data_IF_336200867227
#
_entry.id   IF_336200867227
#
_cell.length_a   1.000
_cell.length_b   1.000
_cell.length_c   1.000
_cell.angle_alpha   90.00
_cell.angle_beta   90.00
_cell.angle_gamma   90.00
#
_symmetry.space_group_name_H-M   'P 1'
#
loop_
_entity.id
_entity.type
_entity.pdbx_description
1 polymer ?
#
# COMPACT_ATOMS: atom_id res chain seq x y z
N UNK A 1 1.30 -2.30 -30.96
CA UNK A 1 0.31 -2.31 -29.87
C UNK A 1 0.09 -3.61 -29.02
N UNK A 2 0.53 -3.66 -28.06
CA UNK A 2 0.69 -4.84 -27.33
C UNK A 2 0.59 -4.00 -25.65
N UNK A 3 -0.40 -4.36 -25.31
CA UNK A 3 -1.17 -3.22 -23.79
C UNK A 3 -0.32 -4.36 -22.98
N UNK A 4 1.04 -4.00 -22.56
CA UNK A 4 1.83 -4.97 -21.20
C UNK A 4 1.37 -4.47 -19.94
N UNK A 5 0.07 -4.59 -19.28
CA UNK A 5 -0.18 -4.51 -17.95
C UNK A 5 0.52 -5.31 -17.52
N UNK A 6 1.63 -5.10 -16.57
CA UNK A 6 2.69 -5.25 -15.82
C UNK A 6 1.88 -4.70 -14.52
N UNK A 7 0.44 -5.11 -13.67
CA UNK A 7 0.36 -5.07 -12.18
C UNK A 7 1.15 -6.12 -11.92
N UNK A 8 1.68 -5.56 -10.62
CA UNK A 8 2.26 -6.35 -9.75
C UNK A 8 1.19 -7.25 -9.16
N UNK A 9 1.32 -8.80 -9.33
CA UNK A 9 1.01 -9.90 -8.53
C UNK A 9 0.41 -9.96 -6.86
N UNK A 10 0.73 -8.82 -6.55
CA UNK A 10 0.48 -8.94 -5.09
C UNK A 10 -0.97 -7.85 -4.24
N UNK A 11 -1.47 -7.73 -5.53
CA UNK A 11 -2.43 -6.65 -5.51
C UNK A 11 -3.80 -7.37 -4.85
N UNK A 12 -3.93 -9.10 -5.72
CA UNK A 12 -5.08 -9.47 -6.17
C UNK A 12 -5.39 -10.79 -5.00
N UNK A 13 -5.35 -10.54 -3.17
CA UNK A 13 -5.93 -11.28 -2.38
C UNK A 13 -6.47 -10.34 -1.20
N UNK A 14 -7.89 -10.13 -1.60
CA UNK A 14 -9.14 -10.31 -0.52
C UNK A 14 -10.17 -9.78 -1.27
N UNK A 15 -10.84 -9.96 -1.98
CA UNK A 15 -12.45 -10.43 -1.73
C UNK A 15 -13.45 -10.81 -1.16
N UNK A 16 -13.26 -9.89 -0.06
CA UNK A 16 -14.96 -10.17 0.97
C UNK A 16 -15.48 -9.31 0.38
N UNK A 17 -16.51 -9.87 -0.50
CA UNK A 17 -17.98 -9.36 -1.64
C UNK A 17 -19.04 -9.14 -0.47
N UNK A 18 -19.39 -8.24 0.03
CA UNK A 18 -20.42 -7.84 0.81
C UNK A 18 -21.65 -8.14 0.57
N UNK A 19 -22.81 -8.74 0.79
CA UNK A 19 -23.90 -9.54 0.34
C UNK A 19 -24.46 -8.17 0.30
N UNK A 20 -25.31 -7.43 -0.53
CA UNK A 20 -26.27 -6.91 -0.36
C UNK A 20 -27.85 -6.99 0.23
N UNK A 21 -28.48 -6.92 1.78
CA UNK A 21 -29.61 -7.35 1.99
C UNK A 21 -30.38 -6.72 1.21
N UNK A 22 -31.31 -7.63 0.19
CA UNK A 22 -32.80 -7.06 -0.14
C UNK A 22 -33.83 -7.19 0.58
N UNK A 23 -34.68 -6.28 0.89
CA UNK A 23 -35.96 -6.07 1.39
C UNK A 23 -36.82 -6.84 0.53
N UNK A 24 -37.92 -7.75 1.24
CA UNK A 24 -38.90 -8.26 1.37
C UNK A 24 -39.58 -8.22 2.64
N UNK A 25 -40.84 -7.96 2.70
CA UNK A 25 -42.00 -7.24 4.24
C UNK A 25 -42.00 -9.06 3.58
N UNK A 26 -42.59 -9.25 5.26
CA UNK A 26 -43.46 -10.34 5.47
C UNK A 26 -43.72 -10.48 6.74
N UNK A 27 -44.93 -9.93 7.26
CA UNK A 27 -45.40 -9.65 8.30
C UNK A 27 -46.05 -11.08 9.17
N UNK A 28 -45.88 -11.18 10.42
CA UNK A 28 -46.59 -12.06 11.31
C UNK A 28 -45.65 -13.19 12.20
N UNK A 29 -45.58 -12.60 13.44
CA UNK A 29 -46.08 -12.41 14.42
C UNK A 29 -45.37 -14.07 15.09
N UNK A 30 -44.52 -13.77 16.47
CA UNK A 30 -44.81 -14.53 17.49
C UNK A 30 -43.44 -14.96 18.05
N UNK A 31 -43.26 -14.52 19.28
CA UNK A 31 -41.91 -14.83 19.99
C UNK A 31 -41.46 -16.08 20.76
N UNK A 32 -40.06 -17.05 20.92
CA UNK A 32 -39.17 -17.60 21.78
C UNK A 32 -38.52 -18.30 21.81
N UNK A 33 -37.27 -18.24 22.68
CA UNK A 33 -36.29 -18.88 22.35
C UNK A 33 -35.41 -19.51 20.83
N UNK A 34 -34.05 -18.83 20.51
CA UNK A 34 -32.76 -19.38 20.46
C UNK A 34 -31.88 -18.66 20.17
N UNK A 35 -31.02 -18.20 21.01
CA UNK A 35 -29.42 -17.80 21.21
C UNK A 35 -28.52 -18.01 19.53
N UNK A 36 -28.54 -16.49 19.34
CA UNK A 36 -27.15 -16.49 19.00
C UNK A 36 -26.57 -17.83 17.84
N UNK A 37 -26.84 -17.21 16.62
CA UNK A 37 -25.60 -17.64 15.58
C UNK A 37 -24.15 -16.83 15.27
N UNK A 38 -23.57 -17.08 15.13
CA UNK A 38 -22.16 -16.29 14.51
C UNK A 38 -20.91 -16.75 15.29
N UNK A 39 -19.79 -16.84 15.01
CA UNK A 39 -19.64 -17.41 13.31
C UNK A 39 -17.99 -17.85 13.36
N UNK A 40 -17.98 -19.03 12.63
CA UNK A 40 -16.25 -19.37 12.72
C UNK A 40 -15.45 -18.27 12.30
N UNK A 41 -14.83 -17.64 12.64
CA UNK A 41 -13.87 -16.77 12.57
C UNK A 41 -12.48 -17.55 12.24
N UNK A 42 -12.26 -17.54 10.62
CA UNK A 42 -10.93 -17.97 10.49
C UNK A 42 -9.84 -17.64 11.30
N UNK A 43 -9.48 -17.54 12.18
CA UNK A 43 -8.55 -16.63 13.06
C UNK A 43 -6.81 -17.53 12.07
N UNK A 44 -6.70 -17.02 10.68
CA UNK A 44 -5.42 -17.10 10.65
C UNK A 44 -4.73 -15.90 11.07
N UNK A 45 -3.06 -16.73 11.63
CA UNK A 45 -2.28 -15.61 12.01
C UNK A 45 -2.08 -14.36 11.26
N UNK A 46 -2.44 -13.13 11.43
CA UNK A 46 -2.60 -12.06 10.42
C UNK A 46 -1.10 -12.30 9.75
N UNK A 47 -0.44 -12.36 9.16
CA UNK A 47 0.82 -11.95 8.65
C UNK A 47 1.04 -10.31 8.29
N UNK A 48 1.71 -9.87 9.09
CA UNK A 48 2.79 -9.04 9.54
C UNK A 48 2.76 -7.89 8.07
N UNK A 49 2.71 -6.21 8.06
CA UNK A 49 2.91 -5.41 7.18
C UNK A 49 4.57 -6.09 6.27
N UNK A 50 4.03 -6.86 5.37
CA UNK A 50 5.75 -7.40 4.65
C UNK A 50 6.08 -5.70 3.44
N UNK A 51 7.07 -5.60 4.08
CA UNK A 51 7.50 -4.58 3.25
C UNK A 51 8.71 -4.79 2.33
N UNK A 52 8.48 -4.57 0.69
CA UNK A 52 9.26 -4.63 0.25
C UNK A 52 11.10 -3.99 0.60
N UNK A 53 12.00 -5.26 -0.13
CA UNK A 53 13.08 -5.31 0.27
C UNK A 53 14.09 -4.05 -1.06
N UNK A 54 15.00 -3.13 -0.59
CA UNK A 54 15.48 -2.33 -1.06
C UNK A 54 15.81 -3.32 -2.70
N UNK A 55 15.76 -3.11 -3.90
CA UNK A 55 16.14 -3.55 -5.27
C UNK A 55 17.66 -3.40 -5.03
N UNK A 56 18.47 -4.58 -5.14
CA UNK A 56 19.74 -4.59 -5.47
C UNK A 56 19.98 -4.17 -6.54
N UNK A 57 20.52 -3.14 -6.67
CA UNK A 57 20.85 -2.20 -7.95
C UNK A 57 21.32 -2.97 -9.47
N UNK A 58 20.84 -4.08 -9.62
CA UNK A 58 21.03 -5.59 -10.82
C UNK A 58 20.33 -5.21 -11.72
N UNK A 59 18.80 -4.93 -11.71
CA UNK A 59 18.10 -4.72 -12.75
C UNK A 59 18.03 -3.14 -13.71
N UNK A 60 18.17 -3.53 -15.19
CA UNK A 60 18.57 -2.02 -15.95
C UNK A 60 17.79 -1.04 -15.42
N UNK A 61 16.83 -1.02 -14.69
CA UNK A 61 15.46 0.43 -14.31
C UNK A 61 15.77 0.63 -12.98
N UNK A 62 16.54 -0.34 -12.26
CA UNK A 62 16.60 -0.12 -10.62
C UNK A 62 17.64 0.98 -9.78
N UNK A 63 16.83 1.98 -9.42
CA UNK A 63 17.45 3.51 -8.36
C UNK A 63 18.69 2.70 -7.69
N UNK A 64 19.93 2.49 -8.72
CA UNK A 64 21.56 2.64 -7.42
C UNK A 64 21.43 3.24 -6.49
N UNK A 65 20.58 3.51 -5.12
CA UNK A 65 20.60 4.12 -4.14
C UNK A 65 21.09 3.14 -2.95
N UNK A 66 22.21 3.93 -2.26
CA UNK A 66 22.84 3.20 -0.90
C UNK A 66 21.44 3.43 0.17
N UNK A 67 21.51 2.38 1.41
CA UNK A 67 20.88 1.66 2.46
C UNK A 67 20.93 3.75 2.78
N UNK A 68 21.95 4.39 3.11
CA UNK A 68 22.08 5.09 3.37
C UNK A 68 21.05 6.27 2.86
N UNK A 69 20.87 6.44 1.29
CA UNK A 69 20.11 7.70 0.45
C UNK A 69 18.53 7.09 1.42
N UNK A 70 18.44 5.67 0.89
CA UNK A 70 17.09 5.28 1.43
C UNK A 70 16.83 5.85 2.25
N UNK A 71 17.44 5.65 3.69
CA UNK A 71 17.13 6.51 5.08
C UNK A 71 16.79 7.72 5.12
N UNK A 72 17.35 8.58 4.25
CA UNK A 72 17.59 10.01 4.00
C UNK A 72 15.98 10.62 3.26
N UNK A 73 15.86 9.42 2.38
CA UNK A 73 14.45 9.96 1.39
C UNK A 73 13.28 9.47 2.88
N UNK A 74 13.66 8.64 3.52
CA UNK A 74 12.36 7.71 4.35
C UNK A 74 12.21 8.94 5.48
N UNK A 75 13.70 9.77 5.87
CA UNK A 75 13.23 11.17 6.69
C UNK A 75 12.79 12.32 6.12
N UNK A 76 13.18 12.66 4.96
CA UNK A 76 12.30 13.54 4.22
C UNK A 76 10.96 13.48 3.35
N UNK A 77 10.71 12.34 3.81
CA UNK A 77 9.41 11.92 3.61
C UNK A 77 8.52 12.18 4.56
N UNK A 78 8.59 12.18 5.63
CA UNK A 78 7.84 12.91 6.85
C UNK A 78 6.59 12.11 7.24
N UNK A 79 6.04 12.65 7.41
CA UNK A 79 4.68 12.59 7.46
C UNK A 79 3.83 11.61 5.83
N UNK A 80 4.39 11.92 5.04
CA UNK A 80 4.40 11.23 3.32
C UNK A 80 2.88 12.53 2.80
N UNK A 81 2.94 13.35 3.11
CA UNK A 81 2.35 14.53 2.54
C UNK A 81 2.80 14.82 1.11
N UNK A 82 1.87 15.27 0.03
CA UNK A 82 2.18 15.73 -1.18
C UNK A 82 3.45 16.24 -1.45
N UNK A 83 3.76 17.40 -0.53
CA UNK A 83 4.49 18.44 -0.68
C UNK A 83 5.82 17.55 -0.48
N UNK A 84 5.90 16.46 0.93
CA UNK A 84 7.12 15.95 0.98
C UNK A 84 7.44 15.01 -0.36
N UNK A 85 6.62 14.31 -0.75
CA UNK A 85 6.43 13.49 -1.96
C UNK A 85 6.81 13.96 -3.00
N UNK A 86 6.68 15.02 -3.08
CA UNK A 86 7.32 15.64 -4.67
C UNK A 86 8.31 16.19 -3.86
N UNK A 87 9.14 16.52 -3.05
CA UNK A 87 10.33 17.03 -3.31
C UNK A 87 11.30 15.89 -3.42
N UNK A 88 10.77 14.76 -2.93
CA UNK A 88 11.64 13.93 -3.28
C UNK A 88 11.87 13.13 -4.66
N UNK A 89 10.71 13.19 -4.93
CA UNK A 89 10.83 12.40 -6.40
C UNK A 89 11.47 13.47 -7.39
N UNK A 90 11.16 15.08 -7.07
CA UNK A 90 12.13 16.17 -7.66
C UNK A 90 13.21 15.62 -7.88
N UNK A 91 13.84 15.03 -6.27
CA UNK A 91 14.85 15.23 -6.06
C UNK A 91 15.55 13.87 -6.62
N UNK A 92 15.13 12.88 -6.87
CA UNK A 92 15.09 11.80 -7.53
C UNK A 92 15.51 11.54 -9.31
N UNK A 93 14.88 12.73 -9.61
CA UNK A 93 14.61 12.70 -11.10
C UNK A 93 15.67 13.50 -11.28
N UNK A 94 16.10 14.83 -10.73
CA UNK A 94 17.45 15.33 -11.13
C UNK A 94 18.45 14.86 -10.89
N UNK A 95 18.63 13.65 -10.27
CA UNK A 95 20.16 12.62 -9.83
C UNK A 95 19.89 11.72 -10.56
N UNK A 96 18.57 10.73 -11.00
CA UNK A 96 18.26 9.71 -12.13
C UNK A 96 17.33 10.37 -12.81
N UNK A 97 18.05 11.03 -14.12
CA UNK A 97 17.07 11.54 -15.31
C UNK A 97 16.66 10.67 -16.21
N UNK A 98 16.77 9.60 -16.49
CA UNK A 98 17.32 8.26 -17.46
C UNK A 98 16.21 7.64 -16.46
N UNK A 99 15.92 7.32 -15.17
CA UNK A 99 14.75 6.15 -14.22
C UNK A 99 13.64 6.17 -15.07
N UNK A 100 13.22 4.92 -14.94
CA UNK A 100 11.50 5.00 -14.98
C UNK A 100 10.75 5.47 -14.07
N UNK A 101 9.66 6.15 -14.18
CA UNK A 101 8.51 6.36 -12.81
C UNK A 101 8.34 5.33 -12.16
N UNK A 102 8.23 4.21 -12.51
CA UNK A 102 7.60 3.08 -11.74
C UNK A 102 9.19 2.61 -10.35
N UNK A 103 10.57 2.53 -10.82
CA UNK A 103 11.44 2.58 -10.34
C UNK A 103 11.61 3.72 -8.91
N UNK A 104 11.12 4.92 -9.69
CA UNK A 104 11.08 6.09 -8.41
C UNK A 104 9.59 5.71 -7.72
N UNK A 105 8.54 5.36 -8.23
CA UNK A 105 7.80 4.78 -6.82
C UNK A 105 8.02 3.73 -5.96
N UNK A 106 8.74 2.46 -7.16
CA UNK A 106 9.03 1.33 -5.61
C UNK A 106 10.29 1.90 -4.83
N UNK A 107 11.42 3.06 -5.22
CA UNK A 107 12.11 3.60 -4.34
C UNK A 107 11.25 4.47 -3.37
N UNK A 108 10.26 4.86 -3.35
CA UNK A 108 9.69 5.73 -2.23
C UNK A 108 9.32 4.78 -1.54
N UNK A 109 8.17 3.85 -2.19
CA UNK A 109 7.36 3.02 -0.90
C UNK A 109 8.46 2.08 -0.43
N UNK A 110 9.26 1.79 -0.59
CA UNK A 110 10.34 0.95 0.03
C UNK A 110 11.13 1.78 0.91
N UNK A 111 11.36 3.00 1.09
CA UNK A 111 11.71 4.04 2.01
C UNK A 111 10.99 4.39 3.08
N UNK A 112 9.31 3.92 2.74
CA UNK A 112 8.55 4.70 3.47
C UNK A 112 7.68 3.19 4.26
N UNK A 113 7.88 2.19 3.80
CA UNK A 113 6.97 1.01 4.71
C UNK A 113 7.91 1.00 5.97
N UNK A 114 8.79 1.04 6.38
CA UNK A 114 9.68 0.87 7.78
C UNK A 114 8.89 1.53 8.86
N UNK A 115 8.91 2.89 8.15
CA UNK A 115 8.13 3.77 9.22
C UNK A 115 6.61 3.20 9.47
N UNK A 116 5.80 3.11 8.69
CA UNK A 116 4.43 2.42 8.68
C UNK A 116 4.19 1.42 9.63
N UNK A 117 5.53 0.27 8.86
CA UNK A 117 5.44 -0.67 9.91
C UNK A 117 5.40 -0.47 11.36
N UNK A 118 6.62 0.63 11.67
CA UNK A 118 6.89 0.40 13.30
C UNK A 118 5.97 1.62 13.90
N UNK A 119 5.32 1.84 13.10
CA UNK A 119 3.75 3.06 13.88
C UNK A 119 3.15 2.19 15.03
N UNK A 120 3.43 2.13 16.34
CA UNK A 120 2.50 1.57 17.08
C UNK A 120 0.90 2.18 17.37
N UNK A 121 0.78 3.55 16.57
CA UNK A 121 -0.66 4.03 16.87
C UNK A 121 -1.62 3.49 15.81
N UNK A 122 -1.08 2.53 14.64
CA UNK A 122 -1.63 1.95 13.93
C UNK A 122 -1.90 0.27 14.07
N UNK A 123 -3.32 -0.47 14.09
CA UNK A 123 -3.17 -1.62 14.05
C UNK A 123 -2.84 -2.32 12.56
N UNK A 124 -2.73 -3.48 12.13
CA UNK A 124 -2.77 -3.98 10.99
C UNK A 124 -3.62 -3.29 9.66
N UNK A 125 -5.13 -3.02 10.11
CA UNK A 125 -5.47 -2.91 8.82
C UNK A 125 -5.47 -1.72 8.79
N UNK A 126 -4.80 -0.72 9.26
CA UNK A 126 -4.74 0.76 9.20
C UNK A 126 -3.62 1.21 8.68
N UNK A 127 -1.97 -0.04 8.85
CA UNK A 127 -0.91 0.17 8.01
C UNK A 127 -0.88 -0.10 7.15
N UNK A 128 -2.15 -1.19 6.31
CA UNK A 128 -2.53 -1.69 5.00
C UNK A 128 -2.99 -0.45 3.93
N UNK A 129 -4.13 0.23 5.26
CA UNK A 129 -4.70 1.09 4.36
C UNK A 129 -3.78 2.43 4.31
N UNK A 130 -2.98 2.82 5.26
CA UNK A 130 -2.08 3.77 4.80
C UNK A 130 -1.05 3.27 3.69
N UNK A 131 -0.95 2.13 3.93
CA UNK A 131 0.96 1.87 2.86
C UNK A 131 -0.26 1.91 1.66
N UNK A 132 -1.31 1.88 1.17
CA UNK A 132 -2.04 1.74 0.11
C UNK A 132 -2.06 3.26 -0.44
N UNK A 133 -2.59 4.38 0.72
CA UNK A 133 -3.27 5.41 0.61
C UNK A 133 -1.63 6.30 -0.46
N UNK A 134 -0.97 5.76 0.57
CA UNK A 134 0.60 6.31 0.26
C UNK A 134 1.07 6.19 -0.77
N UNK A 135 1.51 4.77 -1.11
CA UNK A 135 1.60 4.04 -2.38
C UNK A 135 0.72 4.82 -4.09
N UNK A 136 -0.62 5.02 -3.97
CA UNK A 136 -1.74 5.62 -5.21
C UNK A 136 -1.27 7.23 -4.81
N UNK A 137 -1.11 8.06 -3.64
CA UNK A 137 -0.68 9.18 -3.86
C UNK A 137 0.99 9.48 -4.73
N UNK A 138 2.10 8.38 -4.45
CA UNK A 138 3.32 8.23 -4.74
C UNK A 138 2.96 8.66 -6.50
N UNK A 139 2.21 7.71 -7.01
CA UNK A 139 1.55 7.33 -8.15
C UNK A 139 1.57 8.32 -9.12
N UNK A 140 0.50 8.65 -8.41
CA UNK A 140 -0.06 10.10 -8.75
C UNK A 140 1.04 10.92 -9.25
N UNK A 141 1.44 11.78 -8.20
CA UNK A 141 2.87 12.60 -8.12
C UNK A 141 4.06 12.21 -9.05
N UNK A 142 4.69 11.14 -9.12
CA UNK A 142 5.43 10.78 -10.21
C UNK A 142 4.96 10.68 -11.81
N UNK A 143 3.45 10.51 -11.75
CA UNK A 143 3.27 10.62 -13.23
C UNK A 143 2.49 11.80 -13.85
N UNK A 144 2.82 12.59 -12.71
CA UNK A 144 1.95 14.26 -13.52
C UNK A 144 3.85 14.75 -13.40
N UNK A 145 4.69 14.10 -13.24
CA UNK A 145 6.07 15.04 -14.23
C UNK A 145 6.88 14.12 -14.76
#
# INVERSE_FOLDING_TARGET
MADDTGFPIWFAINGCRVPARGRRAMKALLPLFALAALAGGCSKPAADLQCPLPESGSAADSLRETPQQIDAAAADLGAGTANEIEAVVSTLRNRHPDTSKAAIVNYIVTAYCPKIKANPALDRAQKQDAMLTFSGRVEQIANAR
#
